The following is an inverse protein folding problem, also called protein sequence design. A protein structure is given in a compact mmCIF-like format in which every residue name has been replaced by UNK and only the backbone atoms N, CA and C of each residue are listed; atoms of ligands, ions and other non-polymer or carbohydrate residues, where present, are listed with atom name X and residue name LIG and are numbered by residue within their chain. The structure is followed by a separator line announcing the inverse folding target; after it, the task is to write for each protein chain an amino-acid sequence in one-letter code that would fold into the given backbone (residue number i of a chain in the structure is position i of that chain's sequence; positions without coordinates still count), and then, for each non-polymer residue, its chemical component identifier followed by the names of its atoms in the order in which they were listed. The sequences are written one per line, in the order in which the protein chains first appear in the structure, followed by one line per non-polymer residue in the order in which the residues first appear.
data_IF_328333160647
#
_entry.id   IF_328333160647
#
_cell.length_a   1.000
_cell.length_b   1.000
_cell.length_c   1.000
_cell.angle_alpha   90.00
_cell.angle_beta   90.00
_cell.angle_gamma   90.00
#
_symmetry.space_group_name_H-M   'P 1'
#
loop_
_entity.id
_entity.type
_entity.pdbx_description
1 polymer ?
#
# COMPACT_ATOMS: atom_id res chain seq x y z
N UNK A 1 -16.96 0.54 -16.24
CA UNK A 1 -18.18 -0.12 -16.09
C UNK A 1 -19.12 0.86 -17.50
N UNK A 2 -19.60 0.24 -18.67
CA UNK A 2 -20.78 0.56 -19.59
C UNK A 2 -22.39 0.44 -19.06
N UNK A 3 -23.24 1.27 -19.05
CA UNK A 3 -24.03 1.11 -18.65
C UNK A 3 -25.28 0.27 -18.66
N UNK A 4 -25.17 -0.46 -20.00
CA UNK A 4 -25.32 -1.90 -20.01
C UNK A 4 -25.02 -3.19 -19.30
N UNK A 5 -23.96 -3.20 -18.46
CA UNK A 5 -23.25 -4.46 -17.66
C UNK A 5 -23.58 -3.42 -16.37
N UNK A 6 -23.64 -2.27 -15.92
CA UNK A 6 -24.64 -2.14 -14.35
C UNK A 6 -25.65 -2.39 -14.11
N UNK A 7 -26.55 -2.45 -15.49
CA UNK A 7 -27.88 -2.59 -16.06
C UNK A 7 -28.23 -4.17 -15.39
N UNK A 8 -26.99 -5.17 -16.17
CA UNK A 8 -26.97 -6.21 -15.85
C UNK A 8 -26.53 -6.82 -14.53
N UNK A 9 -26.24 -5.83 -13.69
CA UNK A 9 -25.31 -6.25 -11.88
C UNK A 9 -24.26 -6.80 -12.09
N UNK A 10 -23.13 -6.22 -13.27
CA UNK A 10 -21.89 -6.64 -12.60
C UNK A 10 -21.45 -4.71 -11.95
N UNK A 11 -20.56 -5.58 -10.69
CA UNK A 11 -19.95 -4.06 -10.12
C UNK A 11 -18.61 -4.13 -9.92
N UNK A 12 -18.11 -5.25 -10.68
CA UNK A 12 -16.36 -5.23 -10.59
C UNK A 12 -16.57 -4.51 -11.87
N UNK A 13 -15.17 -3.75 -12.05
CA UNK A 13 -14.33 -2.85 -12.84
C UNK A 13 -13.51 -3.43 -13.19
N UNK A 14 -12.79 -3.39 -14.67
CA UNK A 14 -11.31 -3.32 -15.06
C UNK A 14 -10.51 -2.21 -14.92
N UNK A 15 -9.15 -2.83 -13.80
CA UNK A 15 -8.75 -1.34 -13.34
C UNK A 15 -7.93 -1.43 -14.92
N UNK A 16 -7.78 -0.33 -15.96
CA UNK A 16 -6.58 -0.19 -17.14
C UNK A 16 -5.50 1.07 -17.34
N UNK A 17 -4.61 -0.35 -17.40
CA UNK A 17 -3.34 0.80 -17.32
C UNK A 17 -2.28 1.24 -18.50
N UNK A 18 -2.52 2.57 -18.97
CA UNK A 18 -1.78 3.35 -20.12
C UNK A 18 -0.19 3.34 -20.07
N UNK A 19 0.35 3.65 -21.21
CA UNK A 19 1.90 3.77 -21.31
C UNK A 19 2.14 5.27 -22.32
N UNK A 20 2.33 6.23 -21.04
CA UNK A 20 2.13 7.58 -21.81
C UNK A 20 3.45 7.57 -22.34
N UNK A 21 4.01 7.58 -23.18
CA UNK A 21 5.60 8.13 -23.85
C UNK A 21 5.81 9.87 -23.65
N UNK A 22 6.26 10.03 -22.60
CA UNK A 22 6.60 11.87 -22.54
C UNK A 22 7.36 12.69 -23.47
N UNK A 23 7.89 12.28 -24.39
CA UNK A 23 8.51 12.54 -25.14
C UNK A 23 7.65 13.25 -26.47
N UNK A 24 6.81 12.20 -27.07
CA UNK A 24 5.77 12.31 -27.99
C UNK A 24 4.67 12.75 -27.39
N UNK A 25 3.90 12.34 -25.96
CA UNK A 25 2.93 12.62 -25.94
C UNK A 25 1.53 11.57 -26.40
N UNK A 26 2.57 10.72 -26.84
CA UNK A 26 1.31 9.24 -27.68
C UNK A 26 1.42 8.10 -26.03
N UNK A 27 0.01 7.93 -26.31
CA UNK A 27 -0.54 7.24 -25.16
C UNK A 27 -1.19 5.46 -25.62
N UNK A 28 -0.79 4.59 -25.29
CA UNK A 28 -1.62 3.47 -25.50
C UNK A 28 -1.97 2.32 -24.20
N UNK A 29 -2.71 2.46 -24.68
CA UNK A 29 -3.28 0.57 -23.21
C UNK A 29 -1.83 -0.17 -23.62
N UNK A 30 -1.19 -0.42 -22.14
CA UNK A 30 -0.60 -1.03 -21.25
C UNK A 30 -1.09 -2.80 -21.43
N UNK A 31 -2.08 -2.73 -20.14
CA UNK A 31 -2.50 -4.02 -20.14
C UNK A 31 -4.04 -3.63 -19.50
N UNK A 32 -4.47 -4.61 -18.64
CA UNK A 32 -5.71 -4.65 -18.08
C UNK A 32 -5.61 -5.57 -16.97
N UNK A 33 -6.75 -5.23 -15.88
CA UNK A 33 -6.82 -6.24 -14.92
C UNK A 33 -7.86 -6.47 -14.76
N UNK A 34 -8.93 -7.60 -14.56
CA UNK A 34 -9.97 -7.78 -14.16
C UNK A 34 -10.54 -7.69 -12.73
N UNK A 35 -9.85 -6.51 -12.15
CA UNK A 35 -10.94 -6.17 -10.63
C UNK A 35 -9.92 -4.93 -10.49
N UNK A 36 -9.98 -4.09 -9.43
CA UNK A 36 -10.14 -2.67 -8.57
C UNK A 36 -8.96 -2.64 -7.86
N UNK A 37 -7.42 -2.66 -8.55
CA UNK A 37 -6.40 -2.65 -7.89
C UNK A 37 -5.70 -1.19 -7.22
N UNK A 38 -5.67 -1.79 -5.87
CA UNK A 38 -5.33 -0.38 -5.12
C UNK A 38 -3.49 -0.11 -5.08
N UNK A 39 -2.49 -0.78 -5.76
CA UNK A 39 -1.28 -0.49 -5.75
C UNK A 39 -0.79 -1.30 -7.00
N UNK A 40 0.02 -0.80 -7.76
CA UNK A 40 1.06 -1.39 -8.52
C UNK A 40 2.50 -1.07 -8.94
N UNK A 41 3.41 -2.36 -8.94
CA UNK A 41 4.80 -2.14 -8.79
C UNK A 41 5.81 -2.60 -9.69
N UNK A 42 6.32 -2.19 -10.46
CA UNK A 42 7.74 -2.84 -11.28
C UNK A 42 8.24 -3.29 -10.42
N UNK A 43 8.23 -4.81 -11.20
CA UNK A 43 9.57 -5.81 -10.29
C UNK A 43 10.89 -5.71 -11.08
N UNK A 44 10.52 -6.19 -12.30
CA UNK A 44 11.54 -6.04 -13.38
C UNK A 44 10.93 -6.23 -14.50
N UNK A 45 11.69 -6.28 -15.61
CA UNK A 45 11.26 -6.23 -16.80
C UNK A 45 10.19 -7.26 -17.23
N UNK A 46 8.94 -6.70 -17.79
CA UNK A 46 7.76 -7.64 -18.31
C UNK A 46 7.36 -8.03 -17.10
N UNK A 47 7.77 -8.09 -15.24
CA UNK A 47 7.20 -8.66 -14.28
C UNK A 47 6.33 -7.37 -13.39
N UNK A 48 5.27 -7.35 -12.78
CA UNK A 48 4.49 -6.24 -11.94
C UNK A 48 4.08 -7.28 -11.01
N UNK A 49 4.11 -6.35 -9.76
CA UNK A 49 3.65 -7.03 -8.59
C UNK A 49 2.28 -5.51 -8.48
N UNK A 50 1.02 -6.45 -8.07
CA UNK A 50 -0.15 -5.91 -7.78
C UNK A 50 -1.48 -6.03 -6.61
N UNK A 51 -1.74 -5.21 -5.86
CA UNK A 51 -3.07 -5.33 -4.93
C UNK A 51 -4.35 -5.10 -5.30
N UNK A 52 -4.95 -6.27 -5.48
CA UNK A 52 -6.47 -6.38 -5.88
C UNK A 52 -7.05 -6.77 -5.12
N UNK A 53 -8.63 -6.10 -5.75
CA UNK A 53 -9.99 -6.54 -4.25
C UNK A 53 -10.14 -7.60 -4.73
N UNK A 54 -10.59 -8.84 -3.97
CA UNK A 54 -10.76 -10.24 -4.41
C UNK A 54 -12.40 -10.51 -3.10
N UNK A 55 -13.35 -11.21 -3.71
CA UNK A 55 -14.36 -11.55 -2.40
C UNK A 55 -14.13 -13.19 -2.46
N UNK A 56 -14.06 -13.61 -0.96
CA UNK A 56 -14.23 -15.02 -0.66
C UNK A 56 -15.85 -15.39 -0.40
N UNK A 57 -16.94 -14.63 -1.06
CA UNK A 57 -17.93 -15.38 -0.50
C UNK A 57 -18.85 -14.98 -2.04
N UNK A 58 -18.15 -14.69 -3.68
CA UNK A 58 -18.55 -14.46 -4.76
C UNK A 58 -17.67 -14.41 -5.58
N UNK A 59 -17.31 -14.91 -6.99
CA UNK A 59 -17.08 -15.13 -8.17
C UNK A 59 -16.57 -13.56 -8.31
N UNK A 60 -15.61 -13.22 -9.34
CA UNK A 60 -15.35 -12.24 -10.30
C UNK A 60 -16.20 -12.35 -11.37
N UNK A 61 -16.90 -11.57 -11.63
CA UNK A 61 -17.92 -12.00 -13.19
C UNK A 61 -17.29 -11.62 -14.40
N UNK A 62 -16.23 -10.57 -14.52
CA UNK A 62 -15.47 -10.62 -15.24
C UNK A 62 -14.25 -11.51 -15.50
N UNK A 63 -14.46 -12.55 -15.16
CA UNK A 63 -13.48 -13.94 -15.00
C UNK A 63 -14.74 -14.81 -15.81
N UNK A 64 -15.82 -14.84 -15.51
CA UNK A 64 -16.80 -15.43 -15.74
C UNK A 64 -17.31 -15.30 -17.49
N UNK A 65 -17.66 -16.83 -17.76
CA UNK A 65 -18.31 -16.43 -19.41
C UNK A 65 -19.95 -17.75 -19.21
N UNK A 66 -20.55 -17.85 -19.97
CA UNK A 66 -21.57 -18.57 -20.63
C UNK A 66 -22.29 -19.02 -19.15
N UNK A 67 -22.42 -20.01 -19.19
CA UNK A 67 -23.89 -20.50 -18.35
C UNK A 67 -23.42 -19.87 -16.73
N UNK A 68 -22.10 -20.25 -16.28
CA UNK A 68 -21.43 -19.40 -15.03
C UNK A 68 -21.66 -17.99 -14.87
N UNK A 69 -21.53 -17.22 -15.64
CA UNK A 69 -22.11 -15.94 -15.82
C UNK A 69 -23.25 -15.18 -15.63
N UNK A 70 -24.18 -16.14 -16.83
CA UNK A 70 -25.68 -15.97 -16.14
C UNK A 70 -26.50 -16.72 -14.55
N UNK A 71 -25.70 -18.04 -14.66
CA UNK A 71 -25.82 -17.90 -13.12
C UNK A 71 -25.75 -17.08 -11.45
N UNK A 72 -24.79 -16.78 -11.68
CA UNK A 72 -24.58 -15.62 -10.88
C UNK A 72 -25.14 -14.42 -10.96
N UNK A 73 -25.36 -13.72 -12.03
CA UNK A 73 -26.07 -12.72 -12.46
C UNK A 73 -27.67 -12.72 -11.99
N UNK A 74 -27.89 -13.51 -12.08
CA UNK A 74 -29.50 -14.28 -11.11
C UNK A 74 -28.99 -14.53 -10.01
N UNK A 75 -28.43 -14.99 -9.58
CA UNK A 75 -28.14 -15.15 -7.94
C UNK A 75 -28.08 -13.57 -7.38
N UNK A 76 -27.08 -12.81 -7.71
CA UNK A 76 -26.76 -11.45 -7.13
C UNK A 76 -28.15 -10.61 -7.60
N UNK A 77 -29.13 -10.55 -8.22
CA UNK A 77 -30.18 -10.42 -8.47
C UNK A 77 -31.08 -10.53 -7.45
N UNK A 78 -31.17 -11.69 -7.03
CA UNK A 78 -32.19 -12.57 -6.27
C UNK A 78 -31.48 -11.88 -4.59
N UNK A 79 -30.76 -11.74 -4.35
CA UNK A 79 -29.82 -11.01 -3.29
C UNK A 79 -29.87 -9.41 -3.48
N UNK A 80 -29.86 -9.10 -3.84
CA UNK A 80 -29.85 -7.29 -4.39
C UNK A 80 -30.66 -6.51 -2.60
N UNK A 81 -31.80 -6.86 -2.29
CA UNK A 81 -32.10 -6.50 -1.23
C UNK A 81 -31.93 -6.87 -0.47
N UNK A 82 -30.59 -7.40 0.33
CA UNK A 82 -29.93 -7.77 1.43
C UNK A 82 -28.74 -7.80 1.08
N UNK A 83 -28.06 -7.66 2.70
CA UNK A 83 -26.59 -7.94 2.36
C UNK A 83 -26.41 -8.71 3.64
N UNK A 84 -25.77 -9.94 3.60
CA UNK A 84 -25.25 -10.32 4.50
C UNK A 84 -23.71 -10.73 5.24
N UNK A 85 -23.87 -10.02 6.91
CA UNK A 85 -22.77 -9.55 7.16
C UNK A 85 -21.86 -10.30 8.27
N UNK A 86 -20.91 -11.13 7.72
CA UNK A 86 -20.32 -11.98 8.75
C UNK A 86 -18.85 -11.88 9.17
N UNK A 87 -18.61 -10.48 9.01
CA UNK A 87 -17.43 -10.00 9.21
C UNK A 87 -17.78 -8.89 10.29
N UNK A 88 -16.56 -8.49 11.66
CA UNK A 88 -16.22 -7.69 11.79
C UNK A 88 -14.88 -6.80 11.58
N UNK A 89 -14.79 -5.20 11.77
CA UNK A 89 -16.07 -4.51 11.54
C UNK A 89 -17.09 -4.48 10.69
N UNK A 90 -18.15 -4.37 10.81
CA UNK A 90 -19.11 -4.15 9.81
C UNK A 90 -19.30 -3.28 9.01
N UNK A 91 -18.40 -2.27 9.39
CA UNK A 91 -18.33 -0.82 7.44
C UNK A 91 -17.26 -0.18 8.59
N UNK A 92 -16.29 0.71 8.45
CA UNK A 92 -15.28 1.03 7.64
C UNK A 92 -15.44 2.60 7.73
N UNK A 93 -14.86 4.21 8.05
CA UNK A 93 -15.58 5.38 7.42
C UNK A 93 -14.46 4.97 6.63
N UNK A 94 -14.87 6.03 5.47
CA UNK A 94 -14.56 6.00 4.11
C UNK A 94 -15.02 5.38 2.94
N UNK A 95 -14.89 3.51 3.35
CA UNK A 95 -15.10 2.24 2.89
C UNK A 95 -16.50 1.97 2.97
N UNK A 96 -17.39 2.35 3.75
CA UNK A 96 -18.51 1.85 3.78
C UNK A 96 -18.43 0.13 4.53
N UNK A 97 -19.83 -0.63 4.09
CA UNK A 97 -19.80 -1.53 4.10
C UNK A 97 -19.11 -2.79 3.54
N UNK A 98 -17.94 -3.40 4.28
CA UNK A 98 -17.77 -4.60 3.64
C UNK A 98 -18.13 -5.56 4.06
N UNK A 99 -17.69 -7.02 3.09
CA UNK A 99 -18.01 -8.22 3.90
C UNK A 99 -17.04 -9.33 2.86
N UNK A 100 -16.22 -10.01 3.23
CA UNK A 100 -15.05 -11.17 2.61
C UNK A 100 -14.29 -10.46 1.57
N UNK A 101 -13.97 -9.32 1.72
CA UNK A 101 -13.41 -8.25 0.74
C UNK A 101 -12.21 -8.52 1.25
N UNK A 102 -11.21 -8.77 0.28
CA UNK A 102 -9.51 -9.07 0.87
C UNK A 102 -9.02 -7.94 -0.57
N UNK A 103 -7.31 -7.92 0.08
CA UNK A 103 -6.43 -7.01 -0.84
C UNK A 103 -6.00 -7.54 -1.06
N UNK A 104 -5.44 -8.52 -2.11
CA UNK A 104 -4.47 -9.61 -2.31
C UNK A 104 -3.94 -9.45 -3.74
N UNK A 105 -2.48 -9.90 -3.29
CA UNK A 105 -1.30 -9.78 -3.54
C UNK A 105 -0.76 -11.04 -4.48
N UNK A 106 -0.82 -9.90 -6.15
CA UNK A 106 -0.50 -11.05 -7.56
C UNK A 106 0.67 -10.68 -8.24
N UNK A 107 1.18 -11.94 -8.68
CA UNK A 107 2.44 -11.20 -9.66
C UNK A 107 1.65 -11.04 -11.21
N UNK A 108 1.49 -10.00 -11.49
CA UNK A 108 1.17 -10.38 -13.14
C UNK A 108 2.63 -10.26 -14.65
N UNK A 109 2.19 -11.18 -14.95
CA UNK A 109 3.57 -11.09 -16.18
C UNK A 109 2.88 -10.63 -17.77
N UNK A 110 3.46 -9.60 -18.28
CA UNK A 110 3.17 -8.53 -19.36
C UNK A 110 3.04 -9.90 -20.40
N UNK A 111 4.24 -10.27 -20.98
CA UNK A 111 4.19 -11.32 -22.10
C UNK A 111 3.74 -12.45 -21.89
N UNK A 112 3.03 -12.77 -21.22
CA UNK A 112 1.57 -13.93 -20.78
C UNK A 112 0.09 -13.35 -21.07
N UNK A 113 0.14 -12.21 -20.59
CA UNK A 113 -1.23 -11.34 -20.06
C UNK A 113 -2.00 -12.02 -19.00
N UNK A 114 -0.82 -12.38 -18.32
CA UNK A 114 -1.26 -13.04 -17.29
C UNK A 114 -1.60 -13.00 -15.82
N UNK A 115 -1.99 -13.18 -14.31
CA UNK A 115 -1.64 -13.13 -13.68
C UNK A 115 -1.89 -14.49 -12.33
N UNK A 116 -1.52 -14.29 -11.48
CA UNK A 116 -1.15 -14.86 -10.79
C UNK A 116 -1.12 -14.65 -8.96
N UNK A 117 -2.19 -15.21 -7.97
CA UNK A 117 -1.61 -15.20 -6.73
C UNK A 117 -0.57 -15.39 -5.76
N UNK A 118 -0.05 -14.58 -5.20
CA UNK A 118 0.74 -14.47 -4.15
C UNK A 118 0.44 -15.27 -2.75
N UNK A 119 -0.55 -14.55 -2.26
CA UNK A 119 -0.98 -14.71 -0.74
C UNK A 119 -2.00 -15.73 -1.06
N UNK A 120 -2.56 -16.40 0.06
CA UNK A 120 -3.85 -17.04 0.79
C UNK A 120 -4.68 -16.16 0.42
N UNK A 121 -6.05 -17.31 0.27
CA UNK A 121 -7.43 -16.62 0.26
C UNK A 121 -8.03 -15.64 0.93
N UNK A 122 -7.37 -15.75 1.78
CA UNK A 122 -8.34 -15.57 3.36
C UNK A 122 -7.27 -14.34 3.90
N UNK A 123 -6.28 -13.92 3.57
CA UNK A 123 -5.67 -12.73 3.88
C UNK A 123 -5.47 -11.67 3.33
N UNK A 124 -5.58 -10.58 4.00
CA UNK A 124 -5.29 -9.22 3.63
C UNK A 124 -4.19 -8.50 3.99
N UNK A 125 -3.88 -8.00 2.63
CA UNK A 125 -2.26 -6.95 2.42
C UNK A 125 -2.41 -5.73 2.66
N UNK A 126 -1.79 -5.42 3.57
CA UNK A 126 -0.87 -3.85 3.50
C UNK A 126 -0.67 -3.30 3.20
N UNK A 127 0.77 -3.46 3.71
CA UNK A 127 2.04 -2.87 3.11
C UNK A 127 2.86 -3.72 1.93
N UNK A 128 3.27 -2.92 1.17
CA UNK A 128 4.07 -3.61 0.01
C UNK A 128 5.44 -2.74 -0.59
N UNK A 129 6.74 -3.69 -0.38
CA UNK A 129 8.21 -3.29 -1.10
C UNK A 129 8.36 -3.88 -1.68
N UNK A 130 8.44 -3.54 -2.97
CA UNK A 130 9.21 -4.20 -4.11
C UNK A 130 10.15 -4.14 -4.47
N UNK A 131 11.62 -4.89 -4.73
CA UNK A 131 12.60 -5.47 -5.32
C UNK A 131 12.77 -5.73 -6.56
N UNK A 132 13.81 -6.00 -7.28
CA UNK A 132 14.00 -7.38 -8.27
C UNK A 132 14.04 -8.37 -7.89
N UNK A 133 13.18 -8.98 -8.16
CA UNK A 133 13.10 -10.67 -7.80
C UNK A 133 12.78 -11.27 -6.30
N UNK A 134 12.14 -9.66 -5.48
CA UNK A 134 11.71 -10.30 -4.36
C UNK A 134 10.34 -9.13 -3.69
N UNK A 135 9.71 -9.24 -2.58
CA UNK A 135 8.62 -8.63 -2.43
C UNK A 135 8.73 -8.71 -0.68
N UNK A 136 8.57 -7.69 -0.01
CA UNK A 136 8.28 -7.69 1.18
C UNK A 136 6.81 -7.00 1.45
N UNK A 137 6.41 -7.90 2.21
CA UNK A 137 4.75 -7.37 2.43
C UNK A 137 4.15 -7.59 3.95
N UNK A 138 3.14 -7.05 4.46
CA UNK A 138 2.36 -7.15 5.55
C UNK A 138 0.98 -7.50 4.94
N UNK A 139 0.71 -8.88 6.15
CA UNK A 139 -0.32 -9.59 5.87
C UNK A 139 -1.02 -9.76 7.06
N UNK A 140 -2.64 -10.13 7.14
CA UNK A 140 -3.24 -11.17 8.31
C UNK A 140 -4.38 -11.97 7.76
N UNK A 141 -4.27 -13.24 8.58
CA UNK A 141 -5.78 -14.18 8.44
C UNK A 141 -6.91 -13.26 8.91
N UNK A 142 -7.56 -12.99 7.84
CA UNK A 142 -8.70 -12.19 8.28
C UNK A 142 -10.32 -13.13 8.00
N UNK A 143 -10.95 -14.07 9.04
CA UNK A 143 -11.65 -14.63 8.92
C UNK A 143 -13.33 -14.15 9.28
N UNK A 144 -13.61 -13.36 11.02
CA UNK A 144 -14.34 -13.53 11.23
C UNK A 144 -14.13 -11.98 11.92
N UNK A 145 -13.09 -11.79 12.20
CA UNK A 145 -13.06 -10.16 13.15
C UNK A 145 -11.48 -9.93 12.43
N UNK A 146 -11.34 -8.13 11.86
CA UNK A 146 -10.45 -8.03 11.51
C UNK A 146 -9.25 -7.36 12.48
N UNK A 147 -8.33 -8.76 12.40
CA UNK A 147 -6.94 -8.23 13.47
C UNK A 147 -6.50 -6.80 13.36
N UNK A 148 -5.97 -6.59 14.55
CA UNK A 148 -4.83 -5.22 14.70
C UNK A 148 -3.83 -5.47 14.38
N UNK A 149 -3.43 -6.69 14.80
CA UNK A 149 -1.90 -7.09 14.39
C UNK A 149 -1.39 -7.95 12.74
N UNK A 150 -0.45 -7.80 12.29
CA UNK A 150 0.15 -8.40 10.75
C UNK A 150 1.39 -8.94 11.28
N UNK A 151 1.37 -10.03 9.85
CA UNK A 151 2.44 -10.92 9.71
C UNK A 151 3.59 -9.73 8.73
N UNK A 152 5.25 -9.99 8.83
CA UNK A 152 5.69 -9.57 7.68
C UNK A 152 6.26 -10.40 7.12
N UNK A 153 5.71 -10.13 5.82
CA UNK A 153 6.75 -12.10 4.76
C UNK A 153 7.15 -11.43 4.06
N UNK A 154 8.68 -12.42 3.56
CA UNK A 154 9.10 -12.17 2.11
C UNK A 154 8.92 -13.46 1.10
N UNK A 155 8.22 -12.58 0.11
CA UNK A 155 8.20 -13.66 -1.14
C UNK A 155 9.54 -13.29 -2.26
N UNK A 156 9.43 -14.87 -2.59
CA UNK A 156 10.95 -15.03 -3.77
C UNK A 156 10.35 -15.15 -4.78
N UNK A 157 10.73 -14.30 -5.98
CA UNK A 157 9.98 -14.73 -7.39
C UNK A 157 10.50 -16.04 -8.06
N UNK A 158 12.01 -16.51 -7.81
CA UNK A 158 12.32 -17.50 -8.47
C UNK A 158 12.06 -18.68 -7.72
N UNK A 159 11.85 -18.77 -6.56
CA UNK A 159 11.78 -20.33 -5.81
C UNK A 159 10.18 -19.72 -5.59
N UNK A 160 9.28 -18.99 -5.94
CA UNK A 160 7.62 -19.08 -5.73
C UNK A 160 7.60 -19.35 -4.20
N UNK A 161 7.93 -19.02 -3.05
CA UNK A 161 8.17 -19.02 -1.77
C UNK A 161 7.85 -17.99 -1.16
N UNK A 162 6.97 -18.18 0.42
CA UNK A 162 6.77 -17.01 1.17
C UNK A 162 7.43 -17.90 2.10
N UNK A 163 8.37 -16.41 2.83
CA UNK A 163 8.94 -16.53 4.18
C UNK A 163 8.77 -15.67 5.20
N UNK A 164 8.03 -15.85 6.32
CA UNK A 164 7.35 -15.34 7.61
C UNK A 164 8.51 -14.56 8.28
N UNK A 165 8.52 -13.55 8.23
CA UNK A 165 9.89 -12.95 9.01
C UNK A 165 9.28 -12.27 10.33
N UNK A 166 8.38 -12.11 10.48
CA UNK A 166 7.24 -11.70 11.55
C UNK A 166 6.00 -12.51 11.63
N UNK A 167 5.49 -13.27 12.40
CA UNK A 167 3.90 -13.57 13.07
C UNK A 167 3.11 -12.93 13.11
N UNK A 168 2.03 -12.74 12.95
CA UNK A 168 0.66 -11.63 12.62
C UNK A 168 0.54 -11.54 13.67
N UNK A 169 0.67 -12.19 14.97
CA UNK A 169 0.36 -12.01 16.29
C UNK A 169 1.27 -10.80 17.43
N UNK A 170 2.12 -10.62 16.56
CA UNK A 170 3.00 -9.23 17.52
C UNK A 170 2.51 -7.70 17.39
N UNK A 171 2.61 -7.24 16.17
CA UNK A 171 2.80 -5.88 16.02
C UNK A 171 1.51 -5.29 14.76
N UNK A 172 1.13 -4.20 15.30
CA UNK A 172 0.55 -3.25 14.07
C UNK A 172 1.40 -2.75 13.43
N UNK A 173 2.16 -2.79 12.18
CA UNK A 173 2.67 -2.04 11.33
C UNK A 173 2.76 -1.54 10.00
N UNK A 174 3.33 0.02 10.48
CA UNK A 174 3.16 1.21 9.43
C UNK A 174 4.02 1.22 8.64
N UNK A 175 5.29 0.34 8.15
CA UNK A 175 6.20 0.59 7.22
C UNK A 175 6.98 -0.74 6.81
N UNK A 176 7.02 -0.85 6.22
CA UNK A 176 8.36 -2.39 5.63
C UNK A 176 9.14 -1.92 4.04
N UNK A 177 10.76 -2.01 4.88
CA UNK A 177 11.33 -1.86 3.46
C UNK A 177 13.01 -2.77 3.43
N UNK A 178 13.61 -2.61 2.25
CA UNK A 178 13.62 -3.99 1.97
C UNK A 178 15.45 -3.04 2.44
N UNK A 179 16.37 -3.35 3.22
CA UNK A 179 17.58 -2.94 3.80
C UNK A 179 18.45 -4.33 3.42
N UNK A 180 19.43 -4.25 2.42
CA UNK A 180 20.32 -5.32 2.17
C UNK A 180 19.55 -6.54 2.33
N UNK A 181 19.88 -7.18 2.79
CA UNK A 181 19.77 -9.01 2.75
C UNK A 181 18.91 -8.76 3.84
N UNK A 182 18.33 -7.72 4.69
CA UNK A 182 17.55 -7.91 5.54
C UNK A 182 16.29 -7.15 5.46
N UNK A 183 15.30 -6.92 6.50
CA UNK A 183 14.51 -5.82 6.12
C UNK A 183 14.36 -4.90 7.14
N UNK A 184 13.67 -3.72 7.16
CA UNK A 184 13.43 -2.61 8.07
C UNK A 184 11.64 -2.82 8.10
N UNK A 185 11.42 -2.87 9.29
CA UNK A 185 10.17 -2.96 10.10
C UNK A 185 9.91 -1.71 10.59
N UNK A 186 8.60 -0.82 10.86
CA UNK A 186 8.41 0.24 11.74
C UNK A 186 7.07 -0.64 12.26
N UNK A 187 6.79 -1.50 13.42
CA UNK A 187 5.92 -1.51 14.30
C UNK A 187 5.76 -0.62 15.82
N UNK A 188 4.15 -1.19 15.75
CA UNK A 188 3.50 -0.43 17.30
C UNK A 188 3.65 -1.41 17.72
N UNK A 189 4.45 -1.79 19.29
CA UNK A 189 4.47 -2.63 20.13
C UNK A 189 3.01 -2.93 20.90
N UNK A 190 2.21 -1.91 21.13
CA UNK A 190 0.70 -1.76 21.80
C UNK A 190 0.39 -2.56 22.98
N UNK A 191 1.83 -1.77 23.75
CA UNK A 191 2.12 -2.70 25.42
C UNK A 191 1.27 -1.45 25.94
N UNK A 192 1.89 0.20 25.76
CA UNK A 192 1.42 1.35 26.84
C UNK A 192 -0.14 1.69 26.35
N UNK A 193 -0.09 1.96 24.47
CA UNK A 193 -1.34 2.92 24.30
C UNK A 193 -2.09 1.92 23.30
N UNK A 194 -1.57 1.05 23.16
CA UNK A 194 -2.59 0.54 22.02
C UNK A 194 -1.83 1.40 20.69
N UNK A 195 -3.08 0.92 19.63
CA UNK A 195 -2.57 1.40 18.14
C UNK A 195 -2.02 2.76 18.21
N UNK A 196 -2.48 4.15 19.30
CA UNK A 196 -1.81 4.58 19.54
C UNK A 196 -0.53 5.28 20.13
N UNK A 197 0.32 4.01 20.25
CA UNK A 197 1.66 4.28 19.96
C UNK A 197 2.52 4.97 18.85
N UNK A 198 3.77 5.16 19.65
CA UNK A 198 4.93 5.72 18.03
C UNK A 198 5.46 4.33 17.42
N UNK A 199 5.73 4.30 16.41
CA UNK A 199 6.83 3.60 15.70
C UNK A 199 8.07 2.78 16.50
N UNK A 200 8.45 1.72 16.54
CA UNK A 200 9.40 1.20 16.85
C UNK A 200 10.22 0.77 15.37
N UNK A 201 11.32 1.42 15.42
CA UNK A 201 12.44 0.22 14.50
C UNK A 201 13.24 -0.87 14.74
N UNK A 202 12.59 -2.07 13.66
CA UNK A 202 13.18 -2.92 13.81
C UNK A 202 13.91 -3.90 12.53
N UNK A 203 15.30 -3.84 12.76
CA UNK A 203 15.71 -5.03 11.95
C UNK A 203 15.38 -6.30 11.48
N UNK A 204 15.12 -7.18 10.88
CA UNK A 204 14.59 -8.18 10.61
C UNK A 204 15.27 -9.38 9.78
N UNK A 205 16.01 -10.15 10.03
CA UNK A 205 16.70 -11.28 9.68
C UNK A 205 16.45 -12.55 9.66
N UNK A 206 17.15 -13.53 9.07
CA UNK A 206 17.09 -14.81 9.91
C UNK A 206 16.75 -15.42 11.16
N UNK A 207 17.63 -14.46 11.88
CA UNK A 207 18.04 -14.55 13.05
C UNK A 207 16.88 -13.76 14.03
N UNK A 208 16.01 -13.05 13.82
CA UNK A 208 14.73 -12.79 14.12
C UNK A 208 15.13 -11.28 14.03
N UNK A 209 14.18 -10.55 15.03
CA UNK A 209 14.25 -8.78 15.20
C UNK A 209 15.08 -8.64 16.45
N UNK A 210 16.07 -7.46 15.54
CA UNK A 210 16.79 -6.85 16.54
C UNK A 210 15.86 -5.01 16.44
N UNK A 211 15.69 -4.99 17.36
CA UNK A 211 15.00 -3.58 18.05
C UNK A 211 15.87 -2.21 18.44
N UNK A 212 15.68 -1.33 17.73
CA UNK A 212 16.56 -0.63 17.18
C UNK A 212 16.18 0.74 17.98
N UNK A 213 15.16 0.30 18.93
CA UNK A 213 14.06 1.86 19.35
C UNK A 213 13.09 2.57 18.84
N UNK A 214 12.28 3.11 20.08
CA UNK A 214 11.29 3.71 19.51
C UNK A 214 11.52 5.50 19.06
N UNK A 215 10.63 5.58 18.36
CA UNK A 215 11.16 6.71 17.41
C UNK A 215 9.51 7.92 18.30
N UNK A 216 9.47 8.95 19.02
CA UNK A 216 8.73 9.45 19.36
C UNK A 216 8.06 10.35 18.74
N UNK A 217 7.38 10.25 17.74
CA UNK A 217 6.53 10.80 16.20
C UNK A 217 6.06 9.81 15.59
N UNK A 218 5.29 9.82 14.55
CA UNK A 218 4.63 9.38 14.11
C UNK A 218 5.65 9.59 12.44
N UNK A 219 5.67 8.39 11.83
CA UNK A 219 6.49 8.09 10.67
C UNK A 219 5.75 8.51 9.42
N UNK A 220 4.59 9.76 9.38
CA UNK A 220 3.96 9.98 8.27
C UNK A 220 3.47 11.54 8.74
N UNK A 221 3.00 12.34 8.08
CA UNK A 221 2.25 13.47 8.10
C UNK A 221 1.04 13.19 8.52
N UNK A 222 0.27 13.80 9.43
CA UNK A 222 -0.85 14.17 9.93
C UNK A 222 -1.54 15.09 10.23
N UNK A 223 -0.79 16.12 9.45
CA UNK A 223 -1.47 17.38 9.07
C UNK A 223 -2.58 16.98 8.62
N UNK A 224 -3.93 17.85 9.21
CA UNK A 224 -5.22 17.93 8.17
C UNK A 224 -5.27 19.07 7.99
N UNK A 225 -5.40 19.10 6.75
CA UNK A 225 -6.18 20.10 6.00
C UNK A 225 -7.54 19.90 5.29
N UNK A 226 -8.28 21.43 5.16
CA UNK A 226 -9.66 20.82 4.38
C UNK A 226 -9.14 20.75 2.89
N UNK A 227 -7.55 20.86 2.14
CA UNK A 227 -7.58 20.81 1.08
C UNK A 227 -7.05 19.34 0.83
N UNK A 228 -7.94 18.12 0.51
CA UNK A 228 -7.64 17.09 -0.41
C UNK A 228 -6.75 16.60 -1.62
N UNK A 229 -5.73 16.22 -1.54
CA UNK A 229 -4.79 16.18 -2.41
C UNK A 229 -4.30 14.81 -2.40
N UNK A 230 -5.02 13.65 -2.43
CA UNK A 230 -5.02 12.31 -2.39
C UNK A 230 -4.26 11.34 -2.02
N UNK A 231 -3.66 10.53 -1.98
CA UNK A 231 -3.45 8.96 -1.38
C UNK A 231 -1.84 10.02 -0.83
N UNK A 232 -0.88 9.43 0.25
CA UNK A 232 -0.32 10.02 0.97
C UNK A 232 0.63 8.43 1.49
N UNK A 233 1.89 8.82 0.59
CA UNK A 233 2.69 7.27 0.81
C UNK A 233 3.79 7.98 1.97
N UNK A 234 4.27 9.16 2.01
CA UNK A 234 5.15 9.91 3.26
C UNK A 234 6.41 8.78 3.48
N UNK A 235 6.69 7.85 2.79
CA UNK A 235 7.90 7.00 3.14
C UNK A 235 8.79 6.72 2.23
N UNK A 236 9.99 6.52 1.38
CA UNK A 236 10.56 6.09 0.41
C UNK A 236 12.55 5.65 1.05
N UNK A 237 12.30 4.49 0.66
CA UNK A 237 14.29 4.02 0.32
C UNK A 237 14.90 4.18 -0.51
N UNK A 238 16.09 4.59 -0.20
CA UNK A 238 17.11 5.12 -1.37
C UNK A 238 17.85 4.31 -0.88
N UNK A 239 18.74 3.33 -1.39
CA UNK A 239 19.47 2.15 -0.72
C UNK A 239 19.12 1.78 0.69
N UNK A 240 19.56 2.23 1.30
CA UNK A 240 19.67 1.73 2.83
C UNK A 240 19.24 2.64 3.78
N UNK A 241 18.82 4.08 3.06
CA UNK A 241 18.34 5.16 4.20
C UNK A 241 16.49 5.52 3.57
N UNK A 242 15.69 5.17 5.06
CA UNK A 242 14.70 5.34 4.60
C UNK A 242 14.39 6.99 5.31
N UNK A 243 13.98 7.37 3.86
CA UNK A 243 13.59 9.22 4.26
C UNK A 243 11.51 8.91 4.39
N UNK A 244 11.22 10.04 4.72
CA UNK A 244 9.61 9.90 5.69
C UNK A 244 9.71 11.46 6.00
N UNK A 245 7.95 11.66 5.97
CA UNK A 245 7.26 12.73 6.46
C UNK A 245 7.00 12.52 8.20
N UNK A 246 7.23 13.54 8.91
CA UNK A 246 6.83 13.02 10.30
C UNK A 246 5.97 14.25 10.27
N UNK A 247 5.22 14.38 11.49
CA UNK A 247 3.96 15.87 11.77
C UNK A 247 5.57 16.10 13.18
N UNK A 248 5.33 17.59 13.28
CA UNK A 248 6.35 18.13 14.34
C UNK A 248 5.25 19.56 14.85
N UNK A 249 4.27 19.82 15.75
CA UNK A 249 3.27 21.02 16.07
C UNK A 249 2.50 21.08 14.85
N UNK A 250 2.03 21.90 14.33
CA UNK A 250 1.62 22.34 13.52
C UNK A 250 2.04 22.06 11.94
N UNK A 251 2.95 21.71 12.04
CA UNK A 251 3.38 21.24 10.41
C UNK A 251 4.12 19.97 10.33
N UNK A 252 4.45 19.79 9.20
CA UNK A 252 5.27 18.70 8.83
C UNK A 252 7.11 18.88 8.44
N UNK A 253 7.97 17.64 9.02
CA UNK A 253 9.02 17.67 8.29
C UNK A 253 9.61 16.36 7.81
N UNK A 254 10.76 16.95 6.71
CA UNK A 254 11.32 15.76 6.05
C UNK A 254 12.34 15.27 7.16
N UNK A 255 12.18 13.99 7.22
CA UNK A 255 13.57 12.93 8.34
C UNK A 255 13.96 12.06 6.63
N UNK A 256 15.16 11.39 7.70
CA UNK A 256 15.49 10.53 7.29
C UNK A 256 15.97 9.54 8.45
N UNK A 257 16.24 8.57 8.18
CA UNK A 257 16.79 7.09 9.52
C UNK A 257 18.19 6.41 8.25
N UNK A 258 18.81 5.97 9.26
CA UNK A 258 19.88 4.96 8.63
C UNK A 258 20.24 4.04 9.96
N UNK A 259 20.64 2.79 10.13
CA UNK A 259 21.29 2.27 11.16
C UNK A 259 21.91 2.75 11.91
N UNK A 260 23.18 3.44 11.61
CA UNK A 260 24.36 3.73 12.06
C UNK A 260 23.83 5.27 12.91
N UNK A 261 22.62 6.35 12.57
CA UNK A 261 22.89 7.58 12.65
C UNK A 261 21.45 7.68 13.55
N UNK A 262 20.46 6.55 13.27
CA UNK A 262 18.84 6.57 13.68
C UNK A 262 18.56 7.97 13.22
N UNK A 263 17.22 8.70 13.76
CA UNK A 263 16.30 9.81 12.53
C UNK A 263 17.31 10.94 12.69
N UNK A 264 17.34 11.38 11.79
CA UNK A 264 17.55 12.86 11.68
C UNK A 264 16.88 13.66 10.43
N UNK A 265 16.15 14.61 11.38
CA UNK A 265 15.44 16.08 10.13
C UNK A 265 16.50 16.84 9.39
N UNK A 266 16.05 16.49 8.27
CA UNK A 266 16.53 17.21 7.21
C UNK A 266 15.90 18.64 6.85
N UNK A 267 14.73 18.42 6.99
CA UNK A 267 13.86 19.52 6.97
C UNK A 267 12.62 19.89 7.53
N UNK A 268 12.09 20.79 7.89
CA UNK A 268 11.59 21.34 8.90
C UNK A 268 10.21 22.68 9.13
N UNK A 269 9.52 22.29 9.49
CA UNK A 269 8.57 24.24 9.88
C UNK A 269 7.19 24.06 9.90
N UNK A 270 6.45 24.91 9.83
CA UNK A 270 5.08 25.07 9.68
C UNK A 270 4.14 24.96 9.05
N UNK A 271 4.90 24.54 7.73
CA UNK A 271 4.58 23.99 6.32
C UNK A 271 3.69 22.55 6.07
N UNK A 272 3.01 22.86 5.53
CA UNK A 272 2.27 21.43 5.36
C UNK A 272 2.89 20.14 4.16
N UNK A 273 3.69 19.74 4.55
CA UNK A 273 4.45 18.49 3.38
C UNK A 273 3.16 17.45 3.23
N UNK A 274 2.45 17.08 2.20
CA UNK A 274 1.84 16.22 2.02
C UNK A 274 2.32 14.98 1.45
N UNK A 275 3.14 14.89 0.67
CA UNK A 275 3.83 13.39 -0.21
C UNK A 275 5.30 14.13 -0.19
N UNK A 276 5.96 13.13 -0.92
CA UNK A 276 6.95 13.97 -1.52
C UNK A 276 7.87 12.50 -2.30
N UNK A 277 8.65 12.88 -3.17
CA UNK A 277 9.30 12.06 -3.85
C UNK A 277 11.12 12.46 -3.73
N UNK A 278 11.85 10.80 -4.38
CA UNK A 278 13.25 11.39 -4.78
C UNK A 278 13.78 10.03 -5.26
N UNK A 279 14.92 10.33 -6.39
CA UNK A 279 15.20 9.74 -6.84
C UNK A 279 16.57 8.81 -5.83
N UNK A 280 17.31 9.76 -5.42
CA UNK A 280 18.50 9.74 -5.00
C UNK A 280 19.34 10.37 -3.59
N UNK A 281 18.04 10.96 -3.04
CA UNK A 281 18.28 11.02 -1.69
C UNK A 281 18.76 12.48 -1.32
N UNK A 282 19.35 13.39 -2.47
CA UNK A 282 19.38 14.71 -2.52
C UNK A 282 18.98 15.57 -2.93
N UNK A 283 17.89 15.19 -4.11
CA UNK A 283 16.62 16.39 -4.13
C UNK A 283 15.30 15.85 -4.15
N UNK A 284 14.67 16.25 -3.55
CA UNK A 284 13.37 15.82 -2.70
C UNK A 284 12.01 16.90 -4.07
N UNK A 285 11.07 16.53 -3.98
CA UNK A 285 9.83 16.90 -5.00
C UNK A 285 8.29 16.87 -3.86
N UNK A 286 7.96 18.04 -3.35
CA UNK A 286 7.49 17.40 -2.14
C UNK A 286 6.02 18.09 -3.25
N UNK A 287 4.70 17.81 -2.82
CA UNK A 287 3.59 18.12 -2.71
C UNK A 287 3.36 18.85 -1.28
N UNK A 288 2.81 20.02 -1.54
CA UNK A 288 3.15 20.70 -0.09
C UNK A 288 1.92 21.76 0.03
N UNK A 289 1.42 22.55 0.93
CA UNK A 289 1.20 23.46 1.12
C UNK A 289 1.87 24.39 1.65
N UNK A 290 1.95 25.55 1.63
CA UNK A 290 3.69 26.25 1.76
C UNK A 290 2.58 27.64 2.63
N UNK A 291 2.43 28.28 3.72
CA UNK A 291 1.77 29.02 4.08
C UNK A 291 0.42 29.09 4.25
N UNK A 292 0.05 29.86 3.44
CA UNK A 292 -1.83 30.08 3.36
C UNK A 292 -1.99 30.02 1.88
N UNK A 293 -0.76 29.03 1.08
CA UNK A 293 -1.37 28.75 -0.10
C UNK A 293 -1.97 27.27 -0.57
N UNK A 294 -2.67 27.24 -1.50
CA UNK A 294 -3.13 25.62 -1.75
C UNK A 294 -2.27 25.11 -1.88
N UNK A 295 -2.41 23.69 -1.63
CA UNK A 295 -0.60 22.27 -2.28
C UNK A 295 -0.64 22.61 -3.97
N UNK A 296 0.71 22.67 -4.03
CA UNK A 296 1.49 23.04 -5.12
C UNK A 296 3.04 22.09 -4.92
N UNK A 297 3.59 22.15 -6.25
CA UNK A 297 4.71 21.08 -6.10
C UNK A 297 6.17 21.87 -6.27
N UNK A 298 7.03 21.82 -4.77
CA UNK A 298 8.16 22.13 -4.88
C UNK A 298 9.51 21.31 -4.90
N UNK A 299 10.56 22.01 -5.22
CA UNK A 299 11.70 21.23 -5.62
C UNK A 299 12.69 21.58 -3.95
N UNK A 300 13.29 20.68 -3.37
CA UNK A 300 14.11 21.08 -2.62
C UNK A 300 15.39 20.28 -2.39
N UNK A 301 16.53 20.91 -2.38
CA UNK A 301 18.07 20.09 -2.63
C UNK A 301 19.13 20.84 -1.32
N UNK A 302 18.24 20.77 -0.24
CA UNK A 302 18.89 21.17 1.19
C UNK A 302 19.22 22.70 1.11
N UNK A 303 18.52 23.64 0.27
CA UNK A 303 18.44 24.96 0.39
C UNK A 303 16.67 25.51 0.96
N UNK A 304 16.43 26.20 -0.08
CA UNK A 304 15.12 26.75 -0.11
C UNK A 304 13.78 25.99 -0.73
N UNK A 305 12.57 25.41 -0.53
CA UNK A 305 11.62 25.24 -0.90
C UNK A 305 11.36 26.31 -2.50
N UNK A 306 11.99 25.75 -3.46
CA UNK A 306 11.54 26.27 -5.31
C UNK A 306 10.29 25.30 -5.67
N UNK A 307 9.38 26.70 -5.82
CA UNK A 307 7.74 26.65 -6.80
C UNK A 307 7.92 26.09 -8.15
#
# INVERSE_FOLDING_TARGET
LDEAMRARGFEEEWTVYHRLNVCTGEECEAFRLPMSVSGLWKMDEGRYVFTGETHLDRPNLLELTGEALEKELVRRQQTRGYKVLTELPLCENGVGMFNQTRNTLFLYLEAAGEYRRITPEDYDVNHVNVRPGQVLFTAFPFRDVKPVTEGMYRWDAEWNETETLITPDKYSIDYVGHLGRKALCLGLVMRDYGVYEHPTFFVVDEKGEENLGRYDRRVNSEVVTDCFSGAVTGQRMVGETLYFLNTDGVGSGLCMWTRETGVQTLFGGDDYLIDFDTKDGKRFLFSAAVGLKLPEVYLWDGGQLEQ
#
